data_IF_723207197098
#
_entry.id   IF_723207197098
#
_cell.length_a   1.000
_cell.length_b   1.000
_cell.length_c   1.000
_cell.angle_alpha   90.00
_cell.angle_beta   90.00
_cell.angle_gamma   90.00
#
_symmetry.space_group_name_H-M   'P 1'
#
loop_
_entity.id
_entity.type
_entity.pdbx_description
1 polymer ?
#
# COMPACT_ATOMS: atom_id res chain seq x y z
N UNK A 1 9.95 10.79 -13.61
CA UNK A 1 10.59 9.69 -13.14
C UNK A 1 10.42 8.56 -13.28
N UNK A 2 11.23 7.22 -12.97
CA UNK A 2 10.91 6.00 -13.18
C UNK A 2 9.88 5.46 -12.33
N UNK A 3 9.23 6.09 -11.34
CA UNK A 3 8.90 5.52 -10.28
C UNK A 3 7.66 6.83 -9.77
N UNK A 4 6.19 6.32 -9.06
CA UNK A 4 4.92 7.31 -8.42
C UNK A 4 5.43 7.23 -7.14
N UNK A 5 5.17 8.29 -6.68
CA UNK A 5 4.94 8.69 -5.41
C UNK A 5 3.70 9.12 -5.42
N UNK A 6 2.85 8.33 -4.03
CA UNK A 6 1.42 8.57 -3.88
C UNK A 6 0.81 8.79 -2.33
N UNK A 7 -0.32 9.50 -2.08
CA UNK A 7 -0.93 9.02 -0.71
C UNK A 7 -2.59 9.16 -1.26
N UNK A 8 -2.84 7.67 -0.71
CA UNK A 8 -4.43 7.54 -0.74
C UNK A 8 -5.14 7.50 -0.10
N UNK A 9 -5.81 8.35 0.29
CA UNK A 9 -7.33 7.68 1.93
C UNK A 9 -7.96 7.29 1.28
N UNK A 10 -8.32 6.63 2.35
CA UNK A 10 -9.36 4.74 2.37
C UNK A 10 -10.03 5.26 3.31
N UNK A 11 -12.01 5.54 3.44
CA UNK A 11 -12.56 5.45 5.15
C UNK A 11 -12.78 4.28 4.70
N UNK A 12 -13.03 3.96 6.45
CA UNK A 12 -13.18 2.33 6.95
C UNK A 12 -15.11 2.52 7.13
N UNK A 13 -15.07 1.36 7.29
CA UNK A 13 -17.01 1.43 7.40
C UNK A 13 -16.84 1.49 8.70
N UNK A 14 -17.79 2.23 9.34
CA UNK A 14 -18.28 2.05 10.90
C UNK A 14 -18.15 1.00 11.35
N UNK A 15 -17.87 0.87 12.46
CA UNK A 15 -17.76 -0.61 13.65
C UNK A 15 -16.83 -1.30 13.06
N UNK A 16 -15.91 -1.32 12.36
CA UNK A 16 -15.02 -2.22 11.53
C UNK A 16 -13.49 -1.59 12.06
N UNK A 17 -13.24 -0.65 12.99
CA UNK A 17 -11.81 -0.11 13.98
C UNK A 17 -11.18 -1.74 13.94
N UNK A 18 -11.90 -2.87 14.87
CA UNK A 18 -11.16 -4.07 15.05
C UNK A 18 -10.84 -5.05 14.51
N UNK A 19 -11.21 -4.81 12.68
CA UNK A 19 -10.69 -6.00 11.70
C UNK A 19 -9.77 -4.89 11.13
N UNK A 20 -9.74 -3.49 11.26
CA UNK A 20 -8.53 -2.91 10.85
C UNK A 20 -7.48 -3.40 11.96
N UNK A 21 -7.45 -3.45 12.69
CA UNK A 21 -6.25 -3.81 13.72
C UNK A 21 -6.11 -5.46 13.27
N UNK A 22 -7.03 -6.48 13.19
CA UNK A 22 -6.22 -7.47 13.08
C UNK A 22 -5.57 -7.83 11.99
N UNK A 23 -6.30 -6.93 10.92
CA UNK A 23 -5.44 -6.85 9.46
C UNK A 23 -4.35 -6.29 9.51
N UNK A 24 -3.88 -4.77 10.07
CA UNK A 24 -2.36 -4.81 10.18
C UNK A 24 -1.43 -5.38 11.00
N UNK A 25 -2.22 -5.97 12.26
CA UNK A 25 -0.98 -7.28 12.93
C UNK A 25 -1.45 -8.42 12.22
N UNK A 26 -1.89 -8.79 11.24
CA UNK A 26 -1.85 -9.49 10.42
C UNK A 26 -0.41 -9.32 9.06
N UNK A 27 -0.43 -8.41 8.30
CA UNK A 27 0.61 -7.84 7.88
C UNK A 27 1.88 -7.78 8.61
N UNK A 28 1.84 -7.19 9.70
CA UNK A 28 3.09 -7.21 10.78
C UNK A 28 3.57 -8.40 11.38
N UNK A 29 2.77 -9.51 11.52
CA UNK A 29 3.25 -10.65 11.78
C UNK A 29 3.66 -11.77 10.70
N UNK A 30 3.43 -11.61 9.38
CA UNK A 30 3.27 -12.03 8.04
C UNK A 30 4.75 -11.12 7.25
N UNK A 31 5.06 -10.58 7.80
CA UNK A 31 6.52 -9.20 6.82
C UNK A 31 7.05 -10.12 6.35
N UNK A 32 7.61 -10.60 6.21
CA UNK A 32 8.97 -11.14 5.22
C UNK A 32 7.77 -12.02 3.97
N UNK A 33 6.74 -12.49 3.71
CA UNK A 33 5.74 -13.11 3.47
C UNK A 33 4.96 -11.87 2.36
N UNK A 34 4.81 -10.92 2.93
CA UNK A 34 4.07 -9.72 2.62
C UNK A 34 4.94 -8.59 1.58
N UNK A 35 6.75 -8.33 1.78
CA UNK A 35 7.39 -8.04 1.33
C UNK A 35 7.93 -8.69 0.41
N UNK A 36 7.56 -9.92 0.11
CA UNK A 36 7.65 -11.17 -1.40
C UNK A 36 6.83 -10.46 -2.52
N UNK A 37 5.71 -10.46 -2.27
CA UNK A 37 4.55 -9.51 -2.70
C UNK A 37 5.18 -8.46 -3.53
N UNK A 38 5.76 -7.54 -3.03
CA UNK A 38 6.05 -6.30 -3.51
C UNK A 38 7.03 -6.39 -4.40
N UNK A 39 7.56 -7.07 -4.24
CA UNK A 39 8.41 -7.25 -5.50
C UNK A 39 8.33 -7.51 -6.69
N UNK A 40 7.39 -8.32 -7.25
CA UNK A 40 6.01 -8.17 -8.36
C UNK A 40 5.78 -6.96 -8.70
N UNK A 41 4.83 -6.40 -7.88
CA UNK A 41 4.19 -5.14 -7.54
C UNK A 41 5.28 -4.08 -8.36
N UNK A 42 7.09 -4.12 -8.18
CA UNK A 42 7.40 -2.94 -8.16
C UNK A 42 7.41 -2.34 -7.17
N UNK A 43 6.96 -2.65 -6.07
CA UNK A 43 6.28 -1.22 -4.85
C UNK A 43 7.31 -1.32 -4.06
N UNK A 44 8.63 -0.27 -4.21
CA UNK A 44 9.36 -0.11 -3.64
C UNK A 44 9.14 -0.14 -1.99
N UNK A 45 8.54 1.13 -1.77
CA UNK A 45 7.81 1.18 0.17
C UNK A 45 6.02 1.39 -0.24
N UNK A 46 5.61 0.76 0.54
CA UNK A 46 4.10 0.81 1.18
C UNK A 46 4.46 0.62 2.41
N UNK A 47 3.40 1.79 2.78
CA UNK A 47 3.11 2.79 4.30
C UNK A 47 1.88 2.66 4.66
N UNK A 48 1.12 1.78 5.41
CA UNK A 48 -0.13 2.32 5.80
C UNK A 48 -0.23 3.07 6.83
N UNK A 49 -0.94 4.34 6.85
CA UNK A 49 -1.00 5.28 7.84
C UNK A 49 -2.66 4.87 8.51
N UNK A 50 -2.70 5.52 9.69
CA UNK A 50 -4.51 5.33 10.02
C UNK A 50 -4.57 6.61 10.77
N UNK A 51 -5.79 7.19 10.54
CA UNK A 51 -6.34 8.68 11.26
C UNK A 51 -7.84 8.35 11.58
N UNK A 52 -7.91 9.40 12.89
CA UNK A 52 -9.50 9.29 13.04
C UNK A 52 -9.59 10.52 13.23
N UNK A 53 -10.41 10.82 11.87
CA UNK A 53 -10.97 12.55 11.89
C UNK A 53 -12.23 12.87 11.79
N UNK A 54 -12.80 13.82 12.32
CA UNK A 54 -14.37 14.32 12.83
C UNK A 54 -14.97 13.08 13.47
N UNK A 55 -14.51 11.93 14.08
CA UNK A 55 -15.26 11.01 14.33
C UNK A 55 -15.20 9.56 13.21
N UNK A 56 -14.68 9.92 12.26
CA UNK A 56 -14.69 9.15 10.92
C UNK A 56 -13.06 8.22 11.01
N UNK A 57 -13.33 7.07 10.87
CA UNK A 57 -11.69 6.51 10.62
C UNK A 57 -11.54 6.46 9.52
N UNK A 58 -10.29 6.24 8.65
CA UNK A 58 -9.64 6.50 8.01
C UNK A 58 -8.03 5.58 7.96
N UNK A 59 -7.76 4.86 6.42
CA UNK A 59 -6.82 4.70 6.41
C UNK A 59 -6.19 4.80 5.13
N UNK A 60 -4.52 5.19 5.07
CA UNK A 60 -3.65 5.99 4.48
C UNK A 60 -2.58 5.19 3.50
N UNK A 61 -2.42 4.52 1.96
CA UNK A 61 -1.32 4.09 1.53
C UNK A 61 -0.55 4.78 1.02
N UNK A 62 0.83 5.43 1.79
CA UNK A 62 1.77 5.55 0.81
C UNK A 62 2.62 4.88 0.24
N UNK A 63 2.64 5.14 -0.99
CA UNK A 63 3.37 4.25 -2.35
C UNK A 63 4.95 5.31 -2.66
N UNK A 64 5.87 4.31 -2.89
CA UNK A 64 6.80 4.68 -4.09
C UNK A 64 7.10 3.26 -4.73
N UNK A 65 6.23 3.41 -6.36
CA UNK A 65 6.34 2.22 -7.00
C UNK A 65 6.95 2.78 -8.33
N UNK A 66 7.79 1.27 -8.75
CA UNK A 66 8.25 1.62 -9.80
C UNK A 66 7.07 1.53 -10.98
N UNK A 67 7.91 1.14 -12.73
CA UNK A 67 6.93 0.98 -13.72
C UNK A 67 6.55 -0.49 -13.83
N UNK A 68 5.50 -0.54 -14.60
CA UNK A 68 5.31 -1.65 -14.43
C UNK A 68 4.99 -2.60 -14.16
N UNK A 69 4.85 -2.57 -12.44
CA UNK A 69 4.37 -3.71 -11.87
C UNK A 69 2.98 -4.40 -12.02
N UNK A 70 2.89 -5.59 -11.45
CA UNK A 70 1.12 -5.81 -11.65
C UNK A 70 0.58 -5.32 -10.28
N UNK A 71 -0.51 -5.42 -10.68
CA UNK A 71 -2.12 -5.11 -9.45
C UNK A 71 -1.62 -6.15 -8.47
N UNK A 72 -2.25 -5.99 -7.50
CA UNK A 72 -2.37 -6.99 -6.22
C UNK A 72 -3.72 -7.35 -6.54
N UNK A 73 -4.39 -7.18 -7.12
CA UNK A 73 -5.62 -7.97 -7.69
C UNK A 73 -5.57 -9.23 -8.67
N UNK A 74 -4.24 -8.91 -9.55
CA UNK A 74 -3.77 -10.58 -10.04
C UNK A 74 -2.75 -11.32 -9.33
N UNK A 75 -2.79 -10.93 -8.43
CA UNK A 75 -1.28 -11.66 -7.18
C UNK A 75 -2.10 -13.38 -6.95
N UNK A 76 -1.43 -14.11 -7.27
CA UNK A 76 -1.54 -15.53 -6.49
C UNK A 76 -1.18 -15.62 -5.14
N UNK A 77 -0.70 -14.56 -4.79
CA UNK A 77 -0.05 -14.89 -3.27
C UNK A 77 -1.37 -15.06 -2.01
N UNK A 78 -1.10 -15.87 -1.24
CA UNK A 78 -1.98 -16.29 -0.29
C UNK A 78 -2.40 -15.14 0.73
N UNK A 79 -0.78 -14.42 0.91
CA UNK A 79 -1.13 -12.74 1.66
C UNK A 79 -2.01 -11.71 0.63
N UNK A 80 -1.93 -12.02 -0.60
CA UNK A 80 -2.32 -10.81 -1.09
C UNK A 80 -4.01 -11.07 -1.42
N UNK A 81 -4.83 -12.27 -1.32
CA UNK A 81 -6.00 -12.72 -1.35
C UNK A 81 -6.14 -12.11 0.15
N UNK A 82 -5.49 -12.66 0.89
CA UNK A 82 -5.96 -12.08 2.50
C UNK A 82 -5.98 -10.87 2.90
N UNK A 83 -4.86 -10.04 2.24
CA UNK A 83 -5.22 -8.65 2.02
C UNK A 83 -6.27 -8.19 1.98
N UNK A 84 -6.89 -8.69 0.84
CA UNK A 84 -8.05 -8.61 -0.17
C UNK A 84 -8.91 -8.61 0.57
N UNK A 85 -9.29 -9.73 0.93
CA UNK A 85 -10.04 -9.99 2.21
C UNK A 85 -10.81 -8.99 3.38
N UNK A 86 -9.29 -8.69 3.61
CA UNK A 86 -9.82 -7.56 4.98
C UNK A 86 -9.63 -5.58 4.73
N UNK A 87 -9.80 -5.81 3.07
CA UNK A 87 -9.88 -5.02 2.48
C UNK A 87 -11.43 -4.66 2.04
N UNK A 88 -11.66 -5.52 1.94
CA UNK A 88 -13.33 -5.52 1.10
C UNK A 88 -13.95 -5.67 2.24
N UNK A 89 -13.55 -6.26 3.91
CA UNK A 89 -14.41 -6.30 4.71
C UNK A 89 -14.69 -4.87 5.44
N UNK A 90 -13.47 -3.98 5.23
CA UNK A 90 -13.28 -2.56 6.27
C UNK A 90 -13.39 -1.68 5.58
N UNK A 91 -13.18 -1.53 4.27
CA UNK A 91 -12.91 -0.25 3.13
C UNK A 91 -14.75 -0.21 2.93
N UNK A 92 -14.48 1.54 2.89
CA UNK A 92 -16.08 1.70 2.54
C UNK A 92 -15.91 2.34 1.17
N UNK A 93 -16.26 1.42 -0.17
CA UNK A 93 -16.29 1.99 -1.41
C UNK A 93 -16.98 2.70 -1.64
N UNK A 94 -18.49 2.44 -1.13
CA UNK A 94 -19.46 4.05 -1.85
C UNK A 94 -18.73 5.24 -1.39
N UNK A 95 -18.20 5.08 -0.26
CA UNK A 95 -17.61 7.21 -0.10
C UNK A 95 -16.28 7.34 -0.94
N UNK A 96 -15.73 5.90 -1.17
CA UNK A 96 -14.49 5.99 -2.73
C UNK A 96 -13.21 6.26 -1.85
N UNK A 97 -12.17 6.88 -2.51
CA UNK A 97 -11.07 6.78 -1.99
C UNK A 97 -10.39 8.21 -2.64
N UNK A 98 -9.40 9.13 -2.17
CA UNK A 98 -9.14 10.26 -2.53
C UNK A 98 -7.49 9.99 -2.57
N UNK A 99 -6.65 10.54 -3.46
CA UNK A 99 -5.59 10.54 -3.92
C UNK A 99 -5.43 12.01 -3.30
N UNK A 100 -4.51 11.85 -2.89
CA UNK A 100 -3.61 13.67 -2.51
C UNK A 100 -3.11 14.23 -3.12
N UNK A 101 -2.74 15.50 -3.30
CA UNK A 101 -2.07 16.24 -4.47
C UNK A 101 -0.17 15.87 -3.93
N UNK A 102 0.46 15.37 -4.61
CA UNK A 102 1.84 14.83 -4.33
C UNK A 102 2.29 16.78 -4.90
N UNK A 103 2.41 17.27 -3.72
CA UNK A 103 3.50 18.77 -3.58
C UNK A 103 5.11 18.25 -4.06
N UNK A 104 5.38 17.71 -3.53
CA UNK A 104 6.77 17.45 -3.55
C UNK A 104 7.48 16.21 -3.03
N UNK A 105 8.35 15.51 -3.92
CA UNK A 105 9.30 14.44 -3.44
C UNK A 105 10.51 14.60 -3.36
N UNK A 106 11.20 14.38 -1.73
CA UNK A 106 12.69 14.47 -1.14
C UNK A 106 12.98 13.13 -1.01
N UNK A 107 13.51 12.13 -2.02
CA UNK A 107 14.57 11.10 -2.30
C UNK A 107 15.47 11.23 -2.27
N UNK A 108 16.57 10.86 -1.67
CA UNK A 108 18.13 11.31 -1.87
C UNK A 108 18.69 10.76 -3.25
N UNK A 109 19.36 10.82 -3.72
CA UNK A 109 20.06 10.43 -5.09
C UNK A 109 20.73 9.11 -4.78
N UNK A 110 21.47 8.38 -3.56
CA UNK A 110 21.74 7.26 -3.60
C UNK A 110 20.46 5.58 -3.44
N UNK A 111 19.24 6.59 -2.99
CA UNK A 111 18.07 5.64 -2.66
C UNK A 111 17.57 5.33 -3.89
N UNK A 112 17.50 6.39 -4.53
CA UNK A 112 16.42 6.38 -6.40
C UNK A 112 17.74 5.48 -7.20
N UNK A 113 18.80 5.66 -7.23
CA UNK A 113 19.73 4.61 -7.94
C UNK A 113 19.43 3.27 -7.24
N UNK A 114 19.48 2.96 -6.49
CA UNK A 114 18.70 1.42 -5.41
C UNK A 114 17.66 0.98 -6.13
N UNK A 115 16.57 1.92 -5.93
CA UNK A 115 15.39 1.45 -6.63
C UNK A 115 15.60 1.16 -8.19
N UNK A 116 16.11 2.38 -8.88
CA UNK A 116 16.19 2.10 -10.38
C UNK A 116 17.29 0.52 -10.69
N UNK A 117 18.21 -0.34 -10.05
CA UNK A 117 18.61 -0.72 -10.12
C UNK A 117 17.92 -2.29 -9.88
N UNK A 118 17.31 -2.34 -9.01
CA UNK A 118 15.97 -3.06 -8.52
C UNK A 118 15.13 -3.80 -9.92
N UNK A 119 14.99 -2.90 -10.91
CA UNK A 119 13.73 -2.95 -11.55
C UNK A 119 14.99 -3.54 -12.55
N UNK A 120 16.64 -3.41 -12.91
CA UNK A 120 17.48 -3.43 -14.02
C UNK A 120 17.89 -5.24 -14.06
N UNK A 121 18.09 -5.15 -12.68
CA UNK A 121 18.35 -7.13 -12.30
C UNK A 121 16.93 -7.96 -13.06
N UNK A 122 15.73 -7.65 -13.26
CA UNK A 122 14.97 -8.34 -13.93
C UNK A 122 14.97 -8.39 -15.64
N UNK A 123 16.47 -8.31 -16.02
CA UNK A 123 16.12 -7.99 -17.49
C UNK A 123 18.00 -9.20 -17.87
#
# INVERSE_FOLDING_TARGET
MNYKVELTRFKVKEGKSAVVDEWMNFLNSHMEETLLTLEDEKMYVETIFRETLDGQEYLYWYAVQGLGGIDVEDSESEIDKKHLEYWEECIDSSFGFKDLDTQVVMIQKPIIETMEKLDSDDK
#
